data_IF_713631574649
#
_entry.id   IF_713631574649
#
_cell.length_a   1.000
_cell.length_b   1.000
_cell.length_c   1.000
_cell.angle_alpha   90.00
_cell.angle_beta   90.00
_cell.angle_gamma   90.00
#
_symmetry.space_group_name_H-M   'P 1'
#
loop_
_entity.id
_entity.type
_entity.pdbx_description
1 polymer ?
#
# COMPACT_ATOMS: atom_id res chain seq x y z
N UNK A 1 1.74 36.78 37.09
CA UNK A 1 1.23 35.61 37.37
C UNK A 1 1.53 34.33 36.38
N UNK A 2 2.06 33.05 37.04
CA UNK A 2 2.60 32.68 36.23
C UNK A 2 1.39 31.89 35.32
N UNK A 3 1.50 31.81 33.70
CA UNK A 3 0.44 31.08 32.97
C UNK A 3 0.86 29.65 32.96
N UNK A 4 0.44 28.73 33.61
CA UNK A 4 0.05 27.25 33.78
C UNK A 4 -0.38 26.96 33.00
N UNK A 5 0.63 26.35 31.83
CA UNK A 5 0.02 25.85 30.30
C UNK A 5 -0.35 24.45 30.79
N UNK A 6 -1.76 23.70 30.99
CA UNK A 6 -2.27 22.65 31.37
C UNK A 6 -2.21 21.93 29.96
N UNK A 7 -1.65 20.34 29.86
CA UNK A 7 -1.77 19.77 29.00
C UNK A 7 -3.08 18.90 29.06
N UNK A 8 -3.68 17.69 27.73
CA UNK A 8 -4.34 17.00 27.77
C UNK A 8 -4.06 15.88 28.67
N UNK A 9 -5.06 15.51 29.14
CA UNK A 9 -4.90 14.39 30.84
C UNK A 9 -4.75 14.83 31.90
N UNK A 10 -4.79 16.51 31.95
CA UNK A 10 -4.95 17.44 33.19
C UNK A 10 -5.85 17.18 34.03
N UNK A 11 -6.22 17.18 35.44
CA UNK A 11 -7.52 17.25 35.71
C UNK A 11 -7.54 18.67 37.05
N UNK A 12 -8.28 19.36 36.34
CA UNK A 12 -9.23 20.09 36.97
C UNK A 12 -10.44 20.34 37.51
N UNK A 13 -10.59 21.65 38.43
CA UNK A 13 -11.59 21.30 39.24
C UNK A 13 -12.45 22.60 39.29
N UNK A 14 -13.84 23.20 38.39
CA UNK A 14 -14.27 23.96 38.27
C UNK A 14 -15.40 24.39 39.34
N UNK A 15 -15.24 25.77 39.77
CA UNK A 15 -16.88 25.84 41.11
C UNK A 15 -18.13 25.61 40.40
N UNK A 16 -18.25 25.87 39.71
CA UNK A 16 -19.81 25.47 39.07
C UNK A 16 -19.81 23.82 38.68
N UNK A 17 -18.94 23.23 37.89
CA UNK A 17 -19.08 22.18 37.26
C UNK A 17 -18.38 20.87 38.13
N UNK A 18 -17.75 21.06 38.92
CA UNK A 18 -16.86 20.62 40.20
C UNK A 18 -15.70 19.55 39.09
N UNK A 19 -15.01 18.40 39.71
CA UNK A 19 -13.91 17.72 39.23
C UNK A 19 -14.40 17.35 37.38
N UNK A 20 -12.85 17.93 36.56
CA UNK A 20 -13.33 17.13 35.07
C UNK A 20 -11.62 16.70 34.47
N UNK A 21 -11.65 16.76 33.71
CA UNK A 21 -10.34 16.75 33.15
C UNK A 21 -10.40 16.78 31.66
N UNK A 22 -9.03 17.29 31.36
CA UNK A 22 -9.03 18.30 29.85
C UNK A 22 -8.93 17.02 28.77
N UNK A 23 -9.47 17.12 27.75
CA UNK A 23 -9.99 16.45 26.73
C UNK A 23 -9.28 16.99 25.58
N UNK A 24 -8.82 18.22 25.45
CA UNK A 24 -8.96 18.88 24.15
C UNK A 24 -8.01 20.60 24.87
N UNK A 25 -6.91 20.94 24.04
CA UNK A 25 -6.47 22.04 24.50
C UNK A 25 -6.30 22.88 23.21
N UNK A 26 -7.17 23.59 22.89
CA UNK A 26 -7.12 24.39 21.64
C UNK A 26 -6.52 25.65 21.96
N UNK A 27 -5.89 27.26 21.14
CA UNK A 27 -5.13 27.59 21.61
C UNK A 27 -5.73 28.60 22.40
N UNK A 28 -6.89 28.98 22.96
CA UNK A 28 -7.52 29.66 23.71
C UNK A 28 -8.43 29.51 24.44
N UNK A 29 -8.76 28.31 24.17
CA UNK A 29 -9.69 27.48 25.43
C UNK A 29 -9.36 26.26 25.48
N UNK A 30 -9.82 25.87 26.53
CA UNK A 30 -9.65 24.33 27.28
C UNK A 30 -10.80 23.55 27.27
N UNK A 31 -10.84 22.41 26.32
CA UNK A 31 -12.47 21.20 26.44
C UNK A 31 -12.25 20.64 27.63
N UNK A 32 -12.68 20.90 28.62
CA UNK A 32 -12.67 19.88 29.77
C UNK A 32 -13.86 19.55 29.79
N UNK A 33 -14.04 17.42 29.75
CA UNK A 33 -15.28 16.90 30.51
C UNK A 33 -15.39 16.85 31.81
N UNK A 34 -16.61 16.91 32.09
CA UNK A 34 -16.93 16.96 33.29
C UNK A 34 -18.07 15.94 33.74
N UNK A 35 -17.48 15.42 35.09
CA UNK A 35 -18.32 14.03 35.41
C UNK A 35 -19.84 13.95 35.88
N UNK A 36 -19.87 15.58 36.48
CA UNK A 36 -21.00 15.98 37.05
C UNK A 36 -22.51 16.13 36.11
N UNK A 37 -21.80 16.47 35.15
CA UNK A 37 -22.76 17.07 33.89
C UNK A 37 -22.75 16.05 32.91
N UNK A 38 -22.13 14.86 32.60
CA UNK A 38 -21.75 14.17 31.90
C UNK A 38 -21.81 14.31 30.59
N UNK A 39 -20.68 15.56 30.34
CA UNK A 39 -20.37 16.52 28.71
C UNK A 39 -19.45 17.43 29.30
N UNK A 40 -18.85 18.12 27.86
CA UNK A 40 -18.07 18.86 27.75
C UNK A 40 -17.89 20.18 27.80
N UNK A 41 -17.48 20.71 28.25
CA UNK A 41 -17.41 22.33 28.54
C UNK A 41 -16.38 23.42 27.58
N UNK A 42 -16.25 23.79 26.99
CA UNK A 42 -15.31 24.73 26.77
C UNK A 42 -14.88 25.91 27.50
N UNK A 43 -13.38 26.10 28.56
CA UNK A 43 -13.37 27.23 29.21
C UNK A 43 -12.07 27.70 28.89
N UNK A 44 -12.24 29.53 29.24
CA UNK A 44 -11.07 30.03 28.93
C UNK A 44 -10.15 30.14 29.29
N UNK A 45 -8.51 30.10 28.87
CA UNK A 45 -7.58 29.67 29.47
C UNK A 45 -7.65 30.97 30.53
N UNK A 46 -7.58 32.04 30.34
CA UNK A 46 -7.85 32.90 31.47
C UNK A 46 -8.31 33.15 32.40
N UNK A 47 -9.73 32.24 32.56
CA UNK A 47 -9.85 31.45 33.51
C UNK A 47 -9.76 31.41 35.16
N UNK A 48 -9.47 32.19 35.83
CA UNK A 48 -8.87 32.44 36.90
C UNK A 48 -8.73 31.39 38.15
N UNK A 49 -10.43 31.09 38.14
CA UNK A 49 -11.44 30.48 38.97
C UNK A 49 -11.23 28.93 39.15
N UNK A 50 -10.44 28.53 37.89
CA UNK A 50 -9.85 27.18 38.02
C UNK A 50 -8.85 26.66 38.45
N UNK A 51 -9.29 25.60 39.30
CA UNK A 51 -8.68 24.61 40.24
C UNK A 51 -7.87 23.51 39.68
N UNK A 52 -6.31 23.70 39.37
CA UNK A 52 -5.95 22.47 39.27
C UNK A 52 -5.61 21.38 39.76
N UNK A 53 -5.89 20.51 39.88
CA UNK A 53 -5.71 19.19 40.92
C UNK A 53 -4.44 18.47 40.38
N UNK A 54 -4.39 17.89 39.38
CA UNK A 54 -3.18 17.37 38.59
C UNK A 54 -2.66 17.77 37.22
N UNK A 55 -1.77 18.75 37.29
CA UNK A 55 -1.11 19.13 36.18
C UNK A 55 -0.04 18.22 35.49
N UNK A 56 -0.56 17.88 34.13
CA UNK A 56 0.40 17.14 33.35
C UNK A 56 1.10 18.27 32.28
N UNK A 57 2.33 18.78 32.28
CA UNK A 57 2.84 19.11 31.02
C UNK A 57 2.45 18.81 29.71
N UNK A 58 1.89 19.50 29.20
CA UNK A 58 2.37 19.05 27.87
C UNK A 58 3.41 18.73 27.34
N UNK A 59 3.32 17.20 27.19
CA UNK A 59 4.47 16.62 26.43
C UNK A 59 4.16 17.44 24.66
N UNK A 60 4.92 17.27 24.52
CA UNK A 60 4.95 18.48 23.02
C UNK A 60 4.31 17.23 22.25
N UNK A 61 3.73 18.14 21.20
CA UNK A 61 3.40 17.94 20.07
C UNK A 61 3.83 16.76 19.45
N UNK A 62 3.56 15.94 19.30
CA UNK A 62 3.95 14.66 18.63
C UNK A 62 2.49 13.24 17.95
N UNK A 63 1.93 13.88 18.48
CA UNK A 63 0.64 12.74 18.53
C UNK A 63 -0.86 13.71 17.75
N UNK A 64 -0.54 13.79 16.70
CA UNK A 64 -1.85 13.95 15.44
C UNK A 64 -1.42 14.31 14.51
N UNK A 65 -0.97 15.27 13.78
CA UNK A 65 -0.52 15.66 12.41
C UNK A 65 -0.17 14.82 11.94
N UNK A 66 -0.79 13.82 11.24
CA UNK A 66 -0.48 12.92 10.00
C UNK A 66 0.14 14.35 8.87
N UNK A 67 1.27 14.02 8.65
CA UNK A 67 2.38 14.87 7.78
C UNK A 67 2.32 14.01 6.21
N UNK A 68 1.94 15.34 5.50
CA UNK A 68 1.65 14.87 3.98
C UNK A 68 2.34 13.96 3.47
N UNK A 69 3.80 13.69 4.26
CA UNK A 69 4.97 12.85 3.66
C UNK A 69 4.89 11.48 4.72
N UNK A 70 4.09 11.44 5.89
CA UNK A 70 3.35 10.27 6.47
C UNK A 70 2.33 9.44 5.15
N UNK A 71 1.61 10.40 4.76
CA UNK A 71 0.58 9.62 3.89
C UNK A 71 1.15 9.01 2.55
N UNK A 72 2.24 9.86 2.06
CA UNK A 72 3.06 9.57 0.80
C UNK A 72 3.71 8.12 0.88
N UNK A 73 4.40 8.15 1.94
CA UNK A 73 5.15 6.98 2.05
C UNK A 73 4.03 5.72 2.77
N UNK A 74 2.97 5.63 3.35
CA UNK A 74 2.14 4.76 3.76
C UNK A 74 1.19 4.40 2.57
N UNK A 75 1.22 5.22 1.41
CA UNK A 75 0.22 5.34 0.16
C UNK A 75 1.41 4.49 -0.52
N UNK A 76 2.57 5.23 -1.02
CA UNK A 76 3.96 4.31 -1.56
C UNK A 76 3.89 2.72 -0.96
N UNK A 77 3.73 2.51 0.31
CA UNK A 77 3.87 0.83 0.86
C UNK A 77 2.87 0.53 0.45
N UNK A 78 1.39 0.61 0.70
CA UNK A 78 0.45 0.32 -0.03
C UNK A 78 0.43 -0.05 -1.55
N UNK A 79 0.67 0.98 -2.63
CA UNK A 79 0.81 0.42 -3.60
C UNK A 79 1.85 -0.18 -4.22
N UNK A 80 3.17 -0.61 -3.47
CA UNK A 80 4.24 -1.18 -3.25
C UNK A 80 3.95 -3.01 -3.57
N UNK A 81 2.66 -3.02 -2.31
CA UNK A 81 2.43 -3.84 -1.77
C UNK A 81 1.31 -4.51 -2.92
N UNK A 82 0.83 -3.76 -3.58
CA UNK A 82 -0.29 -4.19 -4.38
C UNK A 82 0.54 -4.65 -5.52
N UNK A 83 1.56 -4.08 -6.16
CA UNK A 83 1.88 -4.37 -7.63
C UNK A 83 2.46 -5.45 -7.33
N UNK A 84 3.20 -5.95 -6.17
CA UNK A 84 3.52 -7.36 -6.28
C UNK A 84 2.40 -8.16 -5.85
N UNK A 85 0.79 -7.75 -5.54
CA UNK A 85 -0.43 -8.54 -5.93
C UNK A 85 -0.52 -8.77 -7.11
N UNK A 86 0.13 -9.93 -7.73
CA UNK A 86 0.23 -10.77 -9.31
C UNK A 86 -1.47 -10.66 -9.77
N UNK A 87 -1.93 -9.67 -10.58
CA UNK A 87 -3.29 -9.46 -10.88
C UNK A 87 -3.86 -10.99 -11.77
N UNK A 88 -4.90 -11.33 -11.09
CA UNK A 88 -5.34 -12.34 -11.25
C UNK A 88 -5.71 -12.64 -13.35
N UNK A 89 -4.79 -13.21 -13.74
CA UNK A 89 -5.68 -13.10 -15.41
C UNK A 89 -6.10 -14.26 -15.48
N UNK A 90 -7.59 -14.33 -16.21
CA UNK A 90 -8.05 -15.04 -16.79
C UNK A 90 -7.52 -16.25 -17.70
N UNK A 91 -7.69 -17.02 -17.44
CA UNK A 91 -7.47 -18.53 -18.72
C UNK A 91 -8.42 -18.31 -19.85
N UNK A 92 -8.68 -18.88 -20.78
CA UNK A 92 -9.52 -18.57 -22.17
C UNK A 92 -10.03 -20.08 -21.52
N UNK A 93 -11.61 -20.26 -21.50
CA UNK A 93 -12.57 -21.42 -21.31
C UNK A 93 -12.26 -22.11 -21.76
N UNK A 94 -11.87 -22.47 -23.02
CA UNK A 94 -11.82 -23.79 -23.70
C UNK A 94 -10.32 -24.33 -23.13
N UNK A 95 -9.80 -24.10 -22.07
CA UNK A 95 -8.57 -24.55 -21.18
C UNK A 95 -8.88 -24.93 -20.12
N UNK A 96 -10.08 -24.92 -19.84
CA UNK A 96 -10.48 -25.54 -18.22
C UNK A 96 -10.71 -26.95 -17.94
N UNK A 97 -9.89 -27.20 -16.71
CA UNK A 97 -9.68 -28.68 -16.42
C UNK A 97 -8.43 -29.41 -17.22
N UNK A 98 -7.74 -28.53 -18.52
CA UNK A 98 -7.20 -28.88 -19.26
C UNK A 98 -5.61 -29.35 -18.25
N UNK A 99 -5.32 -30.60 -19.14
CA UNK A 99 -3.63 -30.81 -18.64
C UNK A 99 -2.76 -30.75 -20.12
N UNK A 100 -1.52 -30.16 -19.88
CA UNK A 100 -0.64 -30.45 -20.60
C UNK A 100 0.33 -31.70 -20.47
N UNK A 101 0.75 -32.37 -21.37
CA UNK A 101 0.93 -33.31 -21.58
C UNK A 101 2.76 -33.13 -22.26
N UNK A 102 3.51 -33.59 -21.58
CA UNK A 102 5.21 -33.71 -21.93
C UNK A 102 5.46 -34.99 -22.62
N UNK A 103 5.46 -34.81 -23.72
CA UNK A 103 5.14 -36.53 -24.41
C UNK A 103 7.01 -36.74 -24.43
N UNK A 104 7.67 -37.27 -24.16
CA UNK A 104 8.92 -37.84 -24.60
C UNK A 104 8.97 -38.72 -26.23
N UNK A 105 10.20 -38.38 -27.20
CA UNK A 105 10.00 -39.06 -28.17
C UNK A 105 10.01 -40.96 -27.67
N UNK A 106 11.32 -41.59 -26.47
CA UNK A 106 11.19 -42.65 -26.41
C UNK A 106 9.69 -43.14 -25.84
N UNK A 107 9.09 -44.16 -26.65
CA UNK A 107 7.55 -44.23 -25.69
C UNK A 107 7.65 -45.46 -24.75
N UNK A 108 8.71 -45.94 -24.29
CA UNK A 108 9.20 -46.53 -22.66
C UNK A 108 9.14 -46.04 -22.01
N UNK A 109 9.13 -44.42 -21.68
CA UNK A 109 9.16 -43.52 -20.88
C UNK A 109 7.50 -43.26 -20.80
N UNK A 110 7.30 -42.71 -19.11
CA UNK A 110 5.98 -41.88 -19.07
C UNK A 110 5.76 -40.62 -19.21
N UNK A 111 4.92 -40.51 -19.94
CA UNK A 111 4.98 -38.82 -20.15
C UNK A 111 4.50 -38.27 -19.10
N UNK A 112 5.11 -37.02 -18.96
CA UNK A 112 4.83 -35.92 -17.44
C UNK A 112 3.57 -35.29 -18.02
N UNK A 113 2.88 -35.37 -17.11
CA UNK A 113 1.17 -34.32 -16.97
C UNK A 113 1.26 -33.06 -16.06
N UNK A 114 0.98 -31.93 -16.60
CA UNK A 114 0.95 -31.35 -15.67
C UNK A 114 -0.24 -30.13 -15.99
N UNK A 115 -2.05 -29.73 -14.79
CA UNK A 115 -2.63 -29.29 -14.86
C UNK A 115 -2.06 -27.65 -15.46
N UNK A 116 -3.19 -27.44 -16.45
CA UNK A 116 -2.70 -26.50 -17.76
C UNK A 116 -3.23 -25.14 -17.01
N UNK A 117 -3.73 -25.46 -15.71
CA UNK A 117 -4.02 -24.16 -15.23
C UNK A 117 -3.03 -23.47 -13.82
N UNK A 118 -1.86 -24.57 -13.74
CA UNK A 118 -1.01 -24.84 -12.97
C UNK A 118 0.64 -24.24 -14.31
N UNK A 119 0.52 -24.66 -15.30
CA UNK A 119 1.05 -24.02 -16.17
C UNK A 119 1.03 -22.67 -16.42
N UNK A 120 -0.11 -22.46 -16.64
CA UNK A 120 -0.87 -20.91 -16.82
C UNK A 120 -0.98 -19.69 -15.75
N UNK A 121 -0.60 -20.34 -14.48
CA UNK A 121 -0.19 -19.25 -13.78
C UNK A 121 1.42 -19.42 -13.48
N UNK A 122 2.43 -20.21 -14.25
CA UNK A 122 3.98 -20.20 -14.77
C UNK A 122 4.19 -18.83 -15.32
N UNK A 123 3.40 -19.27 -16.40
CA UNK A 123 3.20 -18.12 -17.58
C UNK A 123 3.23 -16.68 -17.09
N UNK A 124 2.17 -16.74 -17.00
CA UNK A 124 1.88 -15.30 -15.82
C UNK A 124 2.91 -14.86 -15.08
N UNK A 125 3.45 -15.61 -14.00
CA UNK A 125 4.37 -15.42 -13.20
C UNK A 125 5.72 -14.52 -13.78
N UNK A 126 5.82 -15.31 -15.09
CA UNK A 126 6.87 -14.96 -16.29
C UNK A 126 6.87 -13.55 -16.78
N UNK A 127 5.46 -13.08 -17.05
CA UNK A 127 5.35 -11.96 -17.82
C UNK A 127 5.30 -10.92 -16.86
N UNK A 128 4.86 -11.21 -15.93
CA UNK A 128 5.01 -10.07 -14.70
C UNK A 128 6.03 -9.90 -13.90
N UNK A 129 7.55 -11.59 -13.88
CA UNK A 129 8.70 -10.89 -13.89
C UNK A 129 9.30 -9.77 -14.82
N UNK A 130 8.82 -10.52 -16.10
CA UNK A 130 9.71 -9.08 -17.10
C UNK A 130 9.18 -7.99 -17.45
N UNK A 131 8.18 -7.50 -17.08
CA UNK A 131 7.39 -6.16 -16.86
C UNK A 131 7.96 -5.52 -15.33
N UNK A 132 8.33 -6.01 -14.32
CA UNK A 132 9.37 -5.85 -13.65
C UNK A 132 10.48 -5.33 -13.88
N UNK A 133 11.06 -6.42 -14.69
CA UNK A 133 12.84 -6.03 -15.19
C UNK A 133 12.55 -5.06 -16.35
N UNK A 134 11.75 -4.24 -17.37
CA UNK A 134 11.23 -3.28 -17.86
C UNK A 134 11.39 -2.44 -17.49
N UNK A 135 10.27 -2.32 -16.00
CA UNK A 135 10.49 -0.68 -15.63
C UNK A 135 11.58 -0.36 -14.32
N UNK A 136 12.18 -1.48 -14.09
CA UNK A 136 13.51 -1.72 -13.66
C UNK A 136 14.62 -0.71 -14.48
N UNK A 137 14.79 -1.09 -15.41
CA UNK A 137 15.64 -0.29 -16.67
C UNK A 137 15.32 0.86 -16.98
N UNK A 138 14.05 1.06 -16.92
CA UNK A 138 13.35 2.35 -17.55
C UNK A 138 13.85 3.34 -16.35
N UNK A 139 13.34 2.84 -15.06
CA UNK A 139 13.43 3.68 -13.84
C UNK A 139 15.31 3.96 -13.16
N UNK A 140 16.21 2.74 -14.31
CA UNK A 140 17.56 3.32 -13.60
C UNK A 140 18.49 4.28 -13.93
N UNK A 141 18.75 4.72 -13.04
CA UNK A 141 19.60 6.26 -13.51
C UNK A 141 21.17 6.18 -13.64
N UNK A 142 21.74 5.13 -13.99
CA UNK A 142 23.19 4.80 -14.37
C UNK A 142 22.94 4.54 -15.61
N UNK A 143 22.23 3.74 -16.13
CA UNK A 143 22.17 3.75 -17.31
C UNK A 143 21.96 4.71 -18.48
N UNK A 144 22.67 4.86 -19.58
CA UNK A 144 22.34 5.52 -20.77
C UNK A 144 21.32 5.36 -21.63
N UNK A 145 20.60 6.39 -22.02
CA UNK A 145 19.50 5.79 -23.15
C UNK A 145 20.02 4.74 -24.01
N UNK A 146 21.21 4.60 -24.43
CA UNK A 146 21.44 3.83 -25.34
C UNK A 146 21.44 2.56 -24.80
N UNK A 147 21.91 2.07 -23.80
CA UNK A 147 21.87 1.17 -23.24
C UNK A 147 20.57 0.25 -22.68
N UNK A 148 19.94 1.62 -22.07
CA UNK A 148 18.24 1.44 -22.08
C UNK A 148 17.67 0.85 -23.30
N UNK A 149 17.81 1.06 -24.24
CA UNK A 149 17.78 0.98 -25.77
C UNK A 149 17.78 -0.71 -26.45
N UNK A 150 19.36 -1.08 -25.91
CA UNK A 150 19.40 -2.14 -26.26
C UNK A 150 19.04 -3.07 -25.45
N UNK A 151 18.63 -2.98 -24.15
CA UNK A 151 18.36 -4.43 -22.62
C UNK A 151 16.85 -4.24 -23.13
N UNK A 152 15.97 -3.04 -23.47
CA UNK A 152 15.05 -3.09 -23.70
C UNK A 152 14.07 -4.05 -25.22
N UNK A 153 15.24 -3.62 -26.05
CA UNK A 153 15.34 -4.67 -27.34
C UNK A 153 15.45 -6.08 -26.89
N UNK A 154 16.14 -6.80 -25.92
CA UNK A 154 16.28 -7.95 -25.92
C UNK A 154 15.13 -8.46 -24.65
N UNK A 155 14.28 -7.59 -23.97
CA UNK A 155 13.20 -7.81 -23.09
C UNK A 155 11.79 -8.13 -24.06
N UNK A 156 11.92 -7.31 -25.59
CA UNK A 156 10.89 -7.19 -26.63
C UNK A 156 10.93 -8.75 -27.17
N UNK A 157 12.28 -8.88 -27.42
CA UNK A 157 12.72 -10.49 -28.33
C UNK A 157 11.76 -11.46 -27.26
N UNK A 158 12.37 -11.65 -25.89
CA UNK A 158 11.75 -12.17 -25.05
C UNK A 158 10.27 -12.43 -24.72
N UNK A 159 9.25 -11.27 -24.76
CA UNK A 159 7.72 -11.33 -24.89
C UNK A 159 7.57 -11.77 -26.11
N UNK A 160 8.47 -11.98 -27.55
CA UNK A 160 8.17 -12.12 -29.06
C UNK A 160 8.46 -13.68 -28.42
N UNK A 161 9.35 -14.52 -28.05
CA UNK A 161 9.04 -15.71 -27.98
C UNK A 161 8.10 -16.32 -27.28
N UNK A 162 8.15 -16.08 -26.26
CA UNK A 162 6.26 -16.11 -25.69
C UNK A 162 4.97 -16.04 -25.78
N UNK A 163 4.89 -15.40 -27.64
CA UNK A 163 4.08 -15.02 -27.83
C UNK A 163 3.21 -15.97 -27.88
N UNK A 164 3.62 -17.25 -28.24
CA UNK A 164 3.10 -19.02 -28.73
C UNK A 164 2.16 -19.50 -27.40
N UNK A 165 2.07 -19.18 -26.22
CA UNK A 165 1.37 -18.93 -25.38
C UNK A 165 0.17 -18.42 -25.38
N UNK A 166 0.16 -17.11 -26.15
CA UNK A 166 -1.18 -16.08 -25.86
C UNK A 166 -2.42 -17.18 -25.80
N UNK A 167 -2.35 -17.88 -27.03
CA UNK A 167 -3.85 -19.12 -26.85
C UNK A 167 -4.62 -19.23 -25.41
N UNK A 168 -3.54 -19.15 -24.74
CA UNK A 168 -3.91 -19.66 -23.26
C UNK A 168 -5.07 -17.91 -22.58
N UNK A 169 -4.57 -17.22 -23.12
CA UNK A 169 -4.67 -15.90 -22.38
C UNK A 169 -6.51 -15.84 -22.94
N UNK A 170 -7.60 -15.74 -21.80
CA UNK A 170 -8.63 -15.16 -22.48
C UNK A 170 -9.11 -13.50 -23.04
N UNK A 171 -7.83 -12.80 -22.47
CA UNK A 171 -8.09 -11.42 -23.26
C UNK A 171 -6.79 -10.70 -23.54
N UNK A 172 -6.73 -10.14 -24.72
CA UNK A 172 -6.05 -9.54 -25.20
C UNK A 172 -4.98 -8.79 -24.90
N UNK A 173 -5.53 -8.02 -23.99
CA UNK A 173 -4.54 -7.11 -23.04
C UNK A 173 -3.72 -7.72 -22.06
N UNK A 174 -3.79 -9.06 -21.70
CA UNK A 174 -3.06 -10.06 -21.32
C UNK A 174 -2.12 -10.30 -22.04
N UNK A 175 -2.27 -10.40 -23.02
CA UNK A 175 -1.30 -11.52 -24.31
C UNK A 175 0.03 -10.46 -24.01
N UNK A 176 0.94 -11.27 -24.50
CA UNK A 176 2.27 -11.10 -24.63
C UNK A 176 2.23 -10.18 -26.03
N UNK A 177 3.53 -8.82 -26.28
CA UNK A 177 3.63 -8.73 -27.39
C UNK A 177 4.51 -8.33 -27.71
N UNK A 178 5.41 -8.84 -29.15
CA UNK A 178 6.95 -9.23 -29.77
C UNK A 178 7.02 -7.81 -30.47
N UNK A 179 7.91 -7.59 -31.14
CA UNK A 179 7.99 -6.73 -32.17
C UNK A 179 7.47 -7.04 -33.42
N UNK A 180 7.19 -8.12 -33.96
CA UNK A 180 6.39 -8.33 -35.01
C UNK A 180 5.17 -8.39 -35.01
N UNK A 181 4.73 -8.04 -33.80
CA UNK A 181 2.88 -8.20 -33.95
C UNK A 181 2.13 -6.64 -33.63
N UNK A 182 2.65 -6.07 -34.95
CA UNK A 182 1.89 -4.63 -35.54
C UNK A 182 1.05 -4.37 -36.88
#
# INVERSE_FOLDING_TARGET
>A
METIVLGIGSRVEHPHFGKGVIVDAASEVYIIWFKSQNGTKSVSKDYTELRVLEAKENAGENTGSLSVADIEEALENVLDRRLNEFQLVPMANKWNNGTLILKPQDESLQPKEVPIETFFHKIVMVRDRMRLIEQKINANKTLTDEEKVDLQQYVTAVYGSLTTFNVLFKETLHQFKGAGDR
#
